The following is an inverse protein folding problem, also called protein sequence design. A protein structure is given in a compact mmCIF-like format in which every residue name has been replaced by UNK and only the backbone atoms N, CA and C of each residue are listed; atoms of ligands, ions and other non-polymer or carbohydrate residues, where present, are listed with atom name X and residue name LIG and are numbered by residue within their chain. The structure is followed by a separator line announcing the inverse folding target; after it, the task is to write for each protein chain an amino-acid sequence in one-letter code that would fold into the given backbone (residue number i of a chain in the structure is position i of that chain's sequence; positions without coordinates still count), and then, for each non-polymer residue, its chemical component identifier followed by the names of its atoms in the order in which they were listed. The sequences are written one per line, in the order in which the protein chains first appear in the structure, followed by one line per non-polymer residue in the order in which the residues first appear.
data_IF_203135941426
#
_entry.id   IF_203135941426
#
_cell.length_a   1.000
_cell.length_b   1.000
_cell.length_c   1.000
_cell.angle_alpha   90.00
_cell.angle_beta   90.00
_cell.angle_gamma   90.00
#
_symmetry.space_group_name_H-M   'P 1'
#
loop_
_entity.id
_entity.type
_entity.pdbx_description
1 polymer ?
#
# COMPACT_ATOMS: atom_id res chain seq x y z
N UNK A 1 17.98 0.11 9.90
CA UNK A 1 16.34 0.25 10.06
C UNK A 1 16.39 1.55 10.47
N UNK A 2 15.93 2.48 10.24
CA UNK A 2 15.41 4.05 9.92
C UNK A 2 14.81 3.93 11.06
N UNK A 3 14.67 4.22 12.53
CA UNK A 3 13.90 4.24 13.27
C UNK A 3 12.69 5.32 13.33
N UNK A 4 11.84 5.82 13.46
CA UNK A 4 10.95 6.97 13.04
C UNK A 4 11.63 7.70 14.52
N UNK A 5 10.91 8.84 13.63
CA UNK A 5 11.64 9.91 15.38
C UNK A 5 10.97 10.42 16.31
N UNK A 6 9.32 10.03 15.87
CA UNK A 6 8.30 10.38 17.07
C UNK A 6 8.37 8.82 17.75
N UNK A 7 8.14 7.87 17.11
CA UNK A 7 7.74 6.76 18.62
C UNK A 7 8.60 6.66 19.23
N UNK A 8 10.52 6.89 18.91
CA UNK A 8 11.22 7.02 19.47
C UNK A 8 11.56 8.18 20.82
N UNK A 9 11.03 9.54 20.21
CA UNK A 9 10.71 10.27 21.33
C UNK A 9 9.86 9.67 22.39
N UNK A 10 8.46 9.66 21.91
CA UNK A 10 7.86 8.71 22.63
C UNK A 10 8.35 7.92 24.18
N UNK A 11 8.37 6.61 23.44
CA UNK A 11 9.09 5.98 24.15
C UNK A 11 10.10 6.49 25.12
N UNK A 12 11.12 7.06 24.85
CA UNK A 12 12.27 7.81 25.61
C UNK A 12 11.64 8.64 26.42
N UNK A 13 10.71 9.66 26.24
CA UNK A 13 10.11 10.66 27.20
C UNK A 13 9.70 9.74 28.06
N UNK A 14 8.37 8.77 28.16
CA UNK A 14 7.89 7.72 28.95
C UNK A 14 8.60 6.81 29.66
N UNK A 15 9.62 6.69 29.49
CA UNK A 15 10.99 5.93 30.27
C UNK A 15 11.60 7.28 30.66
N UNK A 16 11.83 7.87 30.75
CA UNK A 16 12.46 9.42 31.29
C UNK A 16 11.38 9.22 32.63
N UNK A 17 10.47 10.46 32.29
CA UNK A 17 9.05 10.06 33.30
C UNK A 17 8.74 8.90 33.73
N UNK A 18 8.95 8.04 33.65
CA UNK A 18 8.98 6.75 34.52
C UNK A 18 7.48 6.48 34.34
N UNK A 19 6.52 6.51 33.51
CA UNK A 19 5.54 6.28 33.04
C UNK A 19 5.34 4.61 32.27
N UNK A 20 4.66 4.50 33.00
CA UNK A 20 3.74 2.84 32.61
C UNK A 20 2.74 3.43 31.53
N UNK A 21 2.94 2.31 30.61
CA UNK A 21 2.12 2.40 29.64
C UNK A 21 0.46 2.65 30.14
N UNK A 22 0.53 1.54 30.94
CA UNK A 22 -0.93 1.73 31.40
C UNK A 22 -1.83 3.03 32.58
N UNK A 23 -0.65 3.36 32.68
CA UNK A 23 -1.06 5.01 33.34
C UNK A 23 -1.08 6.14 32.35
N UNK A 24 -0.34 5.76 31.06
CA UNK A 24 0.00 6.78 30.14
C UNK A 24 -1.57 7.22 29.40
N UNK A 25 -1.93 5.59 28.80
CA UNK A 25 -3.39 5.39 28.67
C UNK A 25 -4.29 5.39 29.16
N UNK A 26 -4.72 5.65 30.62
CA UNK A 26 -5.70 6.26 31.42
C UNK A 26 -5.65 7.87 31.14
N UNK A 27 -4.17 8.49 31.53
CA UNK A 27 -4.74 9.99 31.19
C UNK A 27 -4.20 10.60 30.03
N UNK A 28 -4.43 9.58 28.89
CA UNK A 28 -4.91 10.09 27.61
C UNK A 28 -6.54 9.33 27.41
N UNK A 29 -7.07 8.59 27.75
CA UNK A 29 -8.43 8.23 27.65
C UNK A 29 -8.41 7.10 26.75
N UNK A 30 -7.18 6.47 26.47
CA UNK A 30 -6.90 5.14 25.54
C UNK A 30 -7.99 4.28 25.51
N UNK A 31 -8.31 3.17 24.67
CA UNK A 31 -8.96 2.25 24.89
C UNK A 31 -8.00 1.09 25.16
N UNK A 32 -6.89 0.76 25.17
CA UNK A 32 -6.12 -0.10 25.51
C UNK A 32 -4.28 0.39 25.10
N UNK A 33 -3.61 -0.52 25.84
CA UNK A 33 -2.23 -0.60 26.19
C UNK A 33 -1.54 -0.47 24.51
N UNK A 34 -1.94 -1.04 23.53
CA UNK A 34 -1.65 -1.81 21.97
C UNK A 34 -1.43 -0.19 21.38
N UNK A 35 -2.16 0.94 21.53
CA UNK A 35 -2.40 1.94 20.72
C UNK A 35 -0.87 1.97 21.04
N UNK A 36 -0.55 3.19 22.43
CA UNK A 36 0.74 3.53 23.02
C UNK A 36 1.81 3.11 22.29
N UNK A 37 1.72 1.00 22.54
CA UNK A 37 3.02 0.75 21.81
C UNK A 37 3.15 0.66 20.21
N UNK A 38 2.05 0.53 19.69
CA UNK A 38 1.74 1.23 17.78
C UNK A 38 2.77 2.19 17.49
N UNK A 39 2.18 3.23 18.68
CA UNK A 39 3.15 4.53 18.41
C UNK A 39 4.68 4.67 18.47
N UNK A 40 5.02 3.75 19.72
CA UNK A 40 5.96 3.58 19.80
C UNK A 40 7.17 3.05 19.29
N UNK A 41 6.45 1.67 18.35
CA UNK A 41 6.98 1.07 17.28
C UNK A 41 6.23 1.22 15.74
N UNK A 42 6.09 2.88 15.86
CA UNK A 42 5.92 3.51 14.54
C UNK A 42 4.58 2.71 13.57
N UNK A 43 3.94 1.92 14.24
CA UNK A 43 2.95 1.45 13.32
C UNK A 43 1.10 2.37 13.03
N UNK A 44 1.31 2.81 14.00
CA UNK A 44 0.03 3.76 13.51
C UNK A 44 0.81 5.43 14.27
N UNK A 45 0.27 6.29 13.72
CA UNK A 45 0.14 7.65 14.29
C UNK A 45 -0.80 8.02 15.60
N UNK A 46 -0.02 8.63 16.62
CA UNK A 46 -1.09 9.37 17.27
C UNK A 46 -1.92 10.80 16.99
N UNK A 47 -3.16 11.14 17.03
CA UNK A 47 -3.59 12.68 16.85
C UNK A 47 -2.82 13.77 17.07
N UNK A 48 -2.86 14.34 16.92
CA UNK A 48 -2.21 16.21 17.40
C UNK A 48 -2.74 16.26 18.37
N UNK A 49 -3.72 16.36 18.98
CA UNK A 49 -4.64 16.24 20.83
C UNK A 49 -3.58 15.45 21.31
N UNK A 50 -3.11 14.29 20.74
CA UNK A 50 -2.51 13.02 21.85
C UNK A 50 -1.28 13.25 21.94
N UNK A 51 -0.11 14.14 20.91
CA UNK A 51 0.84 14.38 20.31
C UNK A 51 1.01 15.87 21.64
N UNK A 52 0.01 16.86 21.61
CA UNK A 52 -0.16 17.72 22.25
C UNK A 52 -0.26 17.25 24.08
N UNK A 53 -1.35 16.31 24.31
CA UNK A 53 -1.19 15.92 25.86
C UNK A 53 0.10 15.01 26.25
N UNK A 54 0.42 14.14 25.04
CA UNK A 54 1.66 13.70 25.58
C UNK A 54 2.87 14.45 26.20
N UNK A 55 2.81 15.59 25.86
CA UNK A 55 3.70 17.13 25.55
C UNK A 55 3.78 17.58 26.94
N UNK A 56 2.24 17.66 27.81
CA UNK A 56 2.23 18.23 29.41
C UNK A 56 2.17 16.93 29.73
N UNK A 57 1.75 15.50 29.92
CA UNK A 57 1.80 14.73 30.93
C UNK A 57 3.37 14.30 31.11
N UNK A 58 4.56 14.67 29.70
CA UNK A 58 5.42 14.21 30.27
C UNK A 58 6.44 15.69 31.10
N UNK A 59 6.22 16.39 30.60
CA UNK A 59 6.69 17.81 31.38
C UNK A 59 5.89 17.74 32.74
N UNK A 60 5.28 17.54 33.56
CA UNK A 60 5.07 17.36 34.56
C UNK A 60 5.31 16.12 35.75
N UNK A 61 6.29 15.58 34.77
CA UNK A 61 7.12 14.37 35.50
C UNK A 61 8.60 14.54 35.68
N UNK A 62 9.34 15.59 34.25
CA UNK A 62 10.73 15.59 33.50
C UNK A 62 10.86 17.12 34.18
N UNK A 63 11.02 17.26 35.39
CA UNK A 63 12.07 18.83 35.72
C UNK A 63 12.52 19.52 34.97
N UNK A 64 13.34 18.51 34.36
CA UNK A 64 14.80 19.29 33.61
C UNK A 64 14.44 19.72 32.14
N UNK A 65 13.66 19.46 31.51
CA UNK A 65 12.83 20.04 30.45
C UNK A 65 11.40 20.82 30.48
N UNK A 66 11.06 22.13 29.92
CA UNK A 66 10.04 22.78 30.42
C UNK A 66 9.37 22.19 29.03
N UNK A 67 7.93 22.03 29.37
CA UNK A 67 7.01 21.65 28.48
C UNK A 67 6.69 22.14 27.07
N UNK A 68 7.47 23.65 26.83
CA UNK A 68 7.69 24.28 25.66
C UNK A 68 8.62 23.14 24.51
N UNK A 69 9.76 23.04 25.53
CA UNK A 69 10.55 22.23 24.54
C UNK A 69 10.42 20.47 24.26
N UNK A 70 9.66 19.91 24.83
CA UNK A 70 8.93 18.46 24.98
C UNK A 70 8.50 18.71 23.55
N UNK A 71 6.99 19.32 23.99
CA UNK A 71 6.00 20.14 22.60
C UNK A 71 6.87 19.87 21.21
N UNK A 72 7.69 20.74 21.39
CA UNK A 72 8.32 21.32 19.97
C UNK A 72 9.16 20.01 19.32
N UNK A 73 9.86 19.26 20.24
CA UNK A 73 10.28 18.09 20.06
C UNK A 73 9.43 16.86 18.84
N UNK A 74 8.24 17.21 19.96
CA UNK A 74 7.19 15.93 19.47
C UNK A 74 6.55 16.46 18.57
N UNK A 75 6.18 17.70 18.38
CA UNK A 75 5.83 18.11 16.81
C UNK A 75 6.17 18.06 15.69
N UNK A 76 7.78 18.35 15.98
CA UNK A 76 8.52 18.37 14.73
C UNK A 76 8.69 16.57 14.22
N UNK A 77 8.98 15.99 15.19
CA UNK A 77 8.88 14.67 14.66
C UNK A 77 7.68 14.24 14.49
N UNK A 78 6.44 15.00 14.33
CA UNK A 78 5.01 14.42 14.14
C UNK A 78 5.21 15.10 12.19
N UNK A 79 5.10 16.10 12.77
CA UNK A 79 5.44 16.94 11.29
C UNK A 79 6.26 15.96 10.13
N UNK A 80 7.31 15.56 10.64
CA UNK A 80 8.29 14.65 9.24
C UNK A 80 7.27 13.39 9.45
N UNK A 81 7.09 13.07 10.27
CA UNK A 81 6.40 11.77 9.87
C UNK A 81 5.32 12.02 8.82
N UNK A 82 4.43 12.64 9.44
CA UNK A 82 3.17 13.34 8.03
C UNK A 82 3.61 13.23 6.93
N UNK A 83 4.77 14.36 6.86
CA UNK A 83 5.37 14.52 5.44
C UNK A 83 5.63 13.57 4.48
N UNK A 84 6.32 12.32 5.20
CA UNK A 84 6.98 11.35 4.72
C UNK A 84 5.65 9.91 4.30
N UNK A 85 4.76 10.63 5.10
CA UNK A 85 3.37 9.21 4.80
C UNK A 85 3.07 9.97 3.63
N UNK A 86 2.15 11.37 3.59
CA UNK A 86 2.09 12.05 2.36
C UNK A 86 2.85 11.60 1.27
N UNK A 87 4.28 11.76 1.14
CA UNK A 87 4.73 11.48 -0.25
C UNK A 87 4.47 9.61 -0.24
N UNK A 88 4.75 9.37 0.08
CA UNK A 88 4.36 7.18 -0.24
C UNK A 88 3.03 7.34 -0.48
N UNK A 89 2.14 8.23 -0.38
CA UNK A 89 0.92 7.89 -0.54
C UNK A 89 0.60 8.83 -1.74
N UNK A 90 0.75 10.13 -2.35
CA UNK A 90 1.24 10.30 -3.24
C UNK A 90 1.81 9.47 -4.30
N UNK A 91 3.01 8.89 -3.64
CA UNK A 91 3.30 7.83 -4.99
C UNK A 91 2.62 7.18 -5.05
N UNK A 92 1.68 6.17 -4.21
CA UNK A 92 0.91 5.19 -4.43
C UNK A 92 0.09 5.81 -5.17
N UNK A 93 -0.55 6.70 -5.21
CA UNK A 93 -1.80 7.26 -6.06
C UNK A 93 -1.49 7.66 -7.45
N UNK A 94 -0.52 8.44 -7.58
CA UNK A 94 0.50 8.24 -8.41
C UNK A 94 0.70 6.99 -9.49
N UNK A 95 0.94 5.62 -8.72
CA UNK A 95 1.16 4.51 -9.06
C UNK A 95 -0.10 3.76 -9.39
N UNK A 96 -0.96 4.31 -8.89
CA UNK A 96 -2.35 3.78 -8.88
C UNK A 96 -3.12 4.63 -10.16
N UNK A 97 -2.78 5.98 -10.82
CA UNK A 97 -3.16 6.73 -11.53
C UNK A 97 -3.11 6.45 -13.24
N UNK A 98 -1.22 5.94 -13.10
CA UNK A 98 -0.29 5.43 -14.07
C UNK A 98 -1.45 3.91 -14.46
N UNK A 99 -1.93 3.29 -13.40
CA UNK A 99 -2.14 1.28 -13.59
C UNK A 99 -3.98 2.02 -14.38
N UNK A 100 -4.61 3.38 -13.92
CA UNK A 100 -6.21 3.61 -14.69
C UNK A 100 -6.09 4.11 -15.84
N UNK A 101 -4.69 4.63 -16.25
CA UNK A 101 -4.34 5.35 -17.23
C UNK A 101 -3.14 4.85 -18.13
N UNK A 102 -3.28 3.72 -18.62
CA UNK A 102 -2.68 3.18 -19.76
C UNK A 102 -3.46 3.50 -21.10
N UNK A 103 -2.34 4.43 -21.71
CA UNK A 103 -3.29 4.56 -22.88
C UNK A 103 -2.94 3.35 -24.39
N UNK A 104 -2.17 2.73 -23.96
CA UNK A 104 -1.55 1.72 -24.84
C UNK A 104 -1.39 0.34 -24.13
N UNK A 105 -1.57 -0.93 -24.92
CA UNK A 105 -1.47 -2.54 -24.14
C UNK A 105 -0.01 -2.52 -23.76
N UNK A 106 0.76 -1.62 -24.80
CA UNK A 106 2.76 -1.94 -24.62
C UNK A 106 2.91 -1.10 -22.92
N UNK A 107 2.47 -0.03 -22.61
CA UNK A 107 2.84 0.43 -21.43
C UNK A 107 2.71 -0.46 -20.25
N UNK A 108 0.88 -0.96 -20.19
CA UNK A 108 0.75 -1.63 -19.21
C UNK A 108 1.80 -2.52 -18.98
N UNK A 109 2.29 -3.39 -20.08
CA UNK A 109 3.53 -4.66 -20.18
C UNK A 109 4.35 -4.20 -19.35
N UNK A 110 5.04 -3.34 -20.02
CA UNK A 110 6.52 -2.40 -19.65
C UNK A 110 6.20 -2.24 -18.01
N UNK A 111 4.95 -1.56 -17.67
CA UNK A 111 5.01 -1.20 -15.96
C UNK A 111 4.70 -2.46 -15.58
N UNK A 112 4.17 -3.37 -15.35
CA UNK A 112 4.35 -4.50 -14.93
C UNK A 112 5.59 -5.36 -14.67
N UNK A 113 6.65 -5.28 -15.91
CA UNK A 113 7.57 -6.01 -16.05
C UNK A 113 8.45 -5.32 -15.22
N UNK A 114 8.65 -4.00 -14.90
CA UNK A 114 9.62 -2.90 -14.53
C UNK A 114 8.90 -3.00 -12.87
N UNK A 115 7.82 -3.47 -12.94
CA UNK A 115 7.22 -3.62 -11.60
C UNK A 115 8.04 -4.96 -10.77
N UNK A 116 8.17 -5.92 -11.29
CA UNK A 116 8.45 -7.33 -10.86
C UNK A 116 10.09 -7.36 -10.49
N UNK A 117 10.29 -6.58 -11.81
CA UNK A 117 11.72 -6.55 -11.66
C UNK A 117 12.64 -5.60 -10.62
N UNK A 118 11.85 -4.37 -10.01
CA UNK A 118 11.73 -3.96 -8.90
C UNK A 118 11.71 -4.70 -7.60
N UNK A 119 10.89 -5.35 -7.51
CA UNK A 119 10.76 -6.42 -6.12
C UNK A 119 11.46 -7.05 -6.08
N UNK A 120 12.01 -7.92 -7.01
CA UNK A 120 13.10 -9.00 -6.98
C UNK A 120 14.93 -8.38 -6.93
N UNK A 121 14.55 -6.65 -7.15
CA UNK A 121 15.77 -6.53 -7.56
C UNK A 121 16.66 -6.82 -8.70
N UNK A 122 16.39 -7.28 -9.87
CA UNK A 122 16.88 -7.57 -10.69
C UNK A 122 17.01 -6.09 -11.98
N UNK A 123 18.02 -5.83 -12.44
CA UNK A 123 18.25 -5.07 -13.26
C UNK A 123 18.18 -5.15 -14.21
N UNK A 124 18.54 -4.43 -15.40
CA UNK A 124 17.84 -5.03 -17.14
C UNK A 124 19.34 -5.74 -17.98
N UNK A 125 20.24 -5.56 -17.45
CA UNK A 125 21.32 -6.41 -17.57
C UNK A 125 21.25 -8.16 -17.26
N UNK A 126 21.17 -7.59 -15.96
CA UNK A 126 20.99 -9.40 -15.10
C UNK A 126 19.83 -9.81 -15.98
N UNK A 127 18.30 -8.70 -16.11
CA UNK A 127 17.30 -9.79 -17.17
C UNK A 127 17.44 -10.12 -18.64
N UNK A 128 17.97 -9.69 -19.16
CA UNK A 128 18.97 -10.08 -20.66
C UNK A 128 19.52 -10.85 -20.56
N UNK A 129 20.09 -11.21 -19.79
CA UNK A 129 21.16 -12.51 -19.39
C UNK A 129 20.35 -13.95 -19.06
N UNK A 130 19.16 -13.84 -17.63
CA UNK A 130 18.32 -14.49 -17.60
C UNK A 130 17.44 -14.94 -18.62
N UNK A 131 17.04 -14.10 -19.62
CA UNK A 131 16.48 -14.53 -20.67
C UNK A 131 16.72 -14.58 -22.26
N UNK A 132 17.93 -14.25 -22.33
CA UNK A 132 18.81 -14.72 -23.42
C UNK A 132 17.85 -13.60 -24.72
N UNK A 133 17.30 -12.41 -24.09
CA UNK A 133 16.67 -11.76 -24.70
C UNK A 133 17.65 -9.88 -24.94
N UNK A 134 18.18 -9.56 -26.43
CA UNK A 134 18.91 -8.77 -25.95
C UNK A 134 18.43 -7.28 -25.63
N UNK A 135 19.55 -6.60 -24.57
CA UNK A 135 19.41 -5.60 -23.77
C UNK A 135 18.56 -4.42 -24.56
N UNK A 136 18.43 -3.96 -25.97
CA UNK A 136 17.98 -3.26 -26.32
C UNK A 136 16.35 -3.72 -26.54
N UNK A 137 16.40 -4.55 -26.93
CA UNK A 137 14.75 -5.76 -27.43
C UNK A 137 13.51 -5.34 -26.02
N UNK A 138 14.96 -5.54 -24.95
CA UNK A 138 13.77 -5.51 -23.08
C UNK A 138 13.64 -4.01 -23.12
N UNK A 139 15.04 -3.14 -23.22
CA UNK A 139 14.52 -1.80 -23.27
C UNK A 139 13.54 -0.78 -23.84
N UNK A 140 13.45 -1.73 -25.51
CA UNK A 140 12.45 -1.05 -26.11
C UNK A 140 10.82 -1.26 -25.54
N UNK A 141 10.51 -2.68 -25.01
CA UNK A 141 9.82 -3.61 -24.02
C UNK A 141 9.44 -2.51 -22.86
N UNK A 142 10.32 -2.21 -21.70
CA UNK A 142 10.17 -1.60 -20.76
C UNK A 142 9.93 -0.14 -20.86
N UNK A 143 9.68 0.62 -22.05
CA UNK A 143 9.61 1.92 -22.22
C UNK A 143 8.02 1.73 -22.83
N UNK A 144 7.20 0.57 -23.21
CA UNK A 144 6.25 0.46 -23.63
C UNK A 144 6.31 0.66 -25.56
N UNK A 145 7.15 0.75 -26.23
CA UNK A 145 7.87 1.52 -27.47
C UNK A 145 7.31 -0.49 -28.20
N UNK A 146 7.73 -1.20 -27.62
CA UNK A 146 7.32 -2.49 -28.60
C UNK A 146 7.27 -3.48 -27.27
N UNK A 147 5.69 -4.29 -28.07
CA UNK A 147 5.06 -5.33 -27.11
C UNK A 147 5.95 -6.55 -27.20
N UNK A 148 6.11 -7.32 -26.12
CA UNK A 148 6.59 -8.46 -26.22
C UNK A 148 5.91 -9.49 -26.52
N UNK A 149 6.81 -10.27 -28.03
CA UNK A 149 6.04 -11.60 -28.21
C UNK A 149 5.51 -12.55 -27.34
N UNK A 150 4.85 -13.90 -27.36
CA UNK A 150 4.45 -14.37 -26.71
C UNK A 150 5.19 -15.53 -26.00
N UNK A 151 6.53 -15.47 -26.69
CA UNK A 151 7.80 -16.51 -26.20
C UNK A 151 8.62 -15.28 -25.16
N UNK A 152 8.66 -14.01 -25.59
CA UNK A 152 9.40 -12.93 -25.19
C UNK A 152 8.54 -13.20 -23.30
N UNK A 153 7.54 -12.69 -23.43
CA UNK A 153 7.07 -12.69 -22.10
C UNK A 153 6.93 -13.83 -21.38
N UNK A 154 6.90 -15.04 -21.94
CA UNK A 154 7.13 -16.35 -20.50
C UNK A 154 8.75 -16.58 -20.60
N UNK A 155 9.42 -16.18 -21.21
CA UNK A 155 11.14 -16.30 -20.80
C UNK A 155 11.02 -14.85 -20.10
N UNK A 156 10.71 -13.79 -19.46
CA UNK A 156 10.19 -12.61 -18.75
C UNK A 156 10.26 -12.93 -17.65
N UNK A 157 8.51 -13.87 -17.62
CA UNK A 157 7.51 -14.78 -17.19
C UNK A 157 8.43 -15.40 -15.61
N UNK A 158 9.67 -16.41 -16.51
CA UNK A 158 10.38 -17.36 -15.55
C UNK A 158 11.04 -16.69 -15.47
N UNK A 159 11.83 -15.37 -15.66
CA UNK A 159 12.82 -14.56 -14.92
C UNK A 159 12.67 -14.76 -13.47
N UNK A 160 11.55 -13.67 -13.78
CA UNK A 160 10.99 -13.00 -12.89
C UNK A 160 10.19 -13.74 -12.05
N UNK A 161 10.24 -14.98 -12.43
CA UNK A 161 8.64 -16.34 -11.20
C UNK A 161 7.61 -15.12 -11.25
N UNK A 162 7.31 -14.80 -12.27
CA UNK A 162 5.62 -14.59 -12.34
C UNK A 162 4.85 -15.42 -13.38
N UNK A 163 3.13 -15.15 -12.82
CA UNK A 163 2.76 -15.85 -14.55
C UNK A 163 2.60 -15.31 -15.37
N UNK A 164 2.87 -15.75 -16.46
CA UNK A 164 3.05 -14.64 -17.96
C UNK A 164 1.62 -14.46 -18.54
N UNK A 165 0.09 -14.69 -17.61
CA UNK A 165 -0.86 -14.02 -18.24
C UNK A 165 -0.55 -12.58 -17.14
N UNK A 166 0.37 -12.23 -16.83
CA UNK A 166 0.23 -11.02 -16.29
C UNK A 166 0.76 -10.52 -17.16
N UNK A 167 1.34 -10.40 -18.19
CA UNK A 167 2.23 -10.12 -19.13
C UNK A 167 1.48 -10.35 -20.79
N UNK A 168 0.40 -11.17 -20.82
CA UNK A 168 -0.32 -11.06 -21.99
C UNK A 168 -1.47 -10.47 -22.13
N UNK A 169 -2.50 -10.19 -20.98
CA UNK A 169 -3.35 -9.79 -20.93
C UNK A 169 -3.43 -8.28 -20.23
N UNK A 170 -3.06 -7.61 -20.80
CA UNK A 170 -3.14 -6.13 -20.70
C UNK A 170 -4.61 -6.05 -19.93
N UNK A 171 -5.92 -6.74 -20.16
CA UNK A 171 -6.85 -6.10 -19.77
C UNK A 171 -7.40 -7.12 -18.20
N UNK A 172 -6.60 -8.22 -18.02
CA UNK A 172 -7.08 -9.21 -16.64
C UNK A 172 -5.88 -8.59 -15.70
N UNK A 173 -6.78 -7.74 -15.08
CA UNK A 173 -7.28 -7.47 -13.98
C UNK A 173 -7.60 -8.96 -13.41
N UNK A 174 -6.78 -9.84 -12.84
CA UNK A 174 -7.23 -10.58 -11.73
C UNK A 174 -7.35 -9.71 -10.02
N UNK A 175 -8.22 -8.07 -10.69
CA UNK A 175 -7.94 -7.49 -9.82
C UNK A 175 -9.11 -6.32 -9.56
N UNK A 176 -9.64 -6.29 -10.70
CA UNK A 176 -10.94 -4.95 -10.82
C UNK A 176 -12.03 -5.36 -9.36
N UNK A 177 -12.25 -6.49 -9.94
CA UNK A 177 -13.82 -6.88 -9.20
C UNK A 177 -13.43 -6.46 -7.44
N UNK A 178 -12.07 -6.43 -6.95
CA UNK A 178 -11.89 -6.32 -5.62
C UNK A 178 -11.26 -4.76 -5.44
N UNK A 179 -11.56 -4.18 -6.42
CA UNK A 179 -11.00 -2.50 -6.22
C UNK A 179 -12.31 -1.72 -6.31
N UNK A 180 -13.22 -2.22 -7.17
CA UNK A 180 -14.64 -1.69 -7.39
C UNK A 180 -15.50 -1.43 -6.16
N UNK A 181 -15.04 -2.44 -5.32
CA UNK A 181 -16.29 -2.64 -4.17
C UNK A 181 -15.68 -2.57 -2.71
N UNK A 182 -15.77 -1.30 -2.07
CA UNK A 182 -15.16 -1.58 -0.33
C UNK A 182 -16.37 -2.55 0.40
N UNK A 183 -17.33 -2.75 -0.08
CA UNK A 183 -18.52 -3.52 0.32
C UNK A 183 -18.02 -5.08 0.48
N UNK A 184 -17.54 -5.78 1.93
CA UNK A 184 -17.82 -7.15 1.85
C UNK A 184 -18.40 -8.25 1.57
N UNK A 185 -19.34 -7.90 1.37
CA UNK A 185 -20.77 -8.99 1.07
C UNK A 185 -20.53 -8.67 -0.11
N UNK A 186 -20.26 -7.69 -0.97
CA UNK A 186 -20.37 -8.07 -2.69
C UNK A 186 -19.08 -9.06 -3.24
N UNK A 187 -17.89 -8.43 -2.47
CA UNK A 187 -17.04 -9.24 -2.46
C UNK A 187 -16.69 -10.71 -2.26
N UNK A 188 -17.01 -10.97 -1.41
CA UNK A 188 -18.03 -12.79 -0.81
C UNK A 188 -18.78 -13.21 -2.18
N UNK A 189 -19.44 -12.87 -2.57
CA UNK A 189 -20.17 -13.28 -4.04
C UNK A 189 -19.45 -12.90 -4.63
N UNK A 190 -18.48 -12.04 -5.37
CA UNK A 190 -17.72 -12.56 -6.33
C UNK A 190 -17.06 -13.51 -5.86
N UNK A 191 -16.13 -14.03 -5.37
CA UNK A 191 -15.45 -14.62 -4.70
C UNK A 191 -15.93 -16.45 -4.99
N UNK A 192 -17.12 -16.21 -4.31
CA UNK A 192 -18.11 -17.36 -4.50
C UNK A 192 -18.09 -17.66 -5.75
N UNK A 193 -18.45 -16.94 -7.01
CA UNK A 193 -19.09 -17.19 -8.32
C UNK A 193 -17.71 -17.40 -8.84
N UNK A 194 -16.52 -16.99 -8.78
CA UNK A 194 -15.31 -17.23 -9.39
C UNK A 194 -15.56 -18.95 -9.92
N UNK A 195 -15.49 -19.90 -8.72
CA UNK A 195 -15.72 -21.21 -9.11
C UNK A 195 -16.94 -22.29 -9.54
N UNK A 196 -17.49 -20.98 -10.48
CA UNK A 196 -18.92 -21.57 -10.81
C UNK A 196 -18.07 -22.07 -12.44
N UNK A 197 -19.27 -22.81 -13.12
CA UNK A 197 -18.86 -23.21 -14.51
C UNK A 197 -19.36 -21.67 -15.42
N UNK A 198 -19.32 -21.54 -16.34
CA UNK A 198 -19.62 -20.69 -17.32
C UNK A 198 -21.23 -20.60 -17.63
N UNK A 199 -22.05 -21.73 -17.33
CA UNK A 199 -23.70 -21.44 -17.60
C UNK A 199 -24.33 -20.98 -16.04
N UNK A 200 -23.54 -21.11 -14.99
CA UNK A 200 -23.74 -20.81 -13.35
C UNK A 200 -23.74 -19.49 -13.34
N UNK A 201 -22.41 -18.74 -14.10
CA UNK A 201 -22.10 -17.47 -13.76
C UNK A 201 -23.31 -16.96 -14.69
N UNK A 202 -23.51 -17.21 -16.08
CA UNK A 202 -24.31 -16.39 -16.85
C UNK A 202 -25.56 -16.44 -16.14
N UNK A 203 -25.95 -17.57 -15.34
CA UNK A 203 -27.72 -17.21 -14.90
C UNK A 203 -27.39 -16.70 -13.74
N UNK A 204 -26.47 -16.10 -12.97
CA UNK A 204 -26.18 -15.37 -12.11
C UNK A 204 -26.46 -13.99 -12.47
N UNK A 205 -25.69 -13.82 -13.25
CA UNK A 205 -25.60 -12.54 -14.43
C UNK A 205 -26.84 -11.87 -14.87
N UNK A 206 -27.42 -12.70 -15.16
CA UNK A 206 -29.14 -11.99 -15.58
C UNK A 206 -29.95 -12.06 -14.64
N UNK A 207 -29.57 -12.78 -13.61
CA UNK A 207 -30.72 -12.11 -11.89
C UNK A 207 -29.92 -10.64 -11.72
N UNK A 208 -29.21 -10.19 -11.58
CA UNK A 208 -28.35 -8.77 -11.22
C UNK A 208 -28.55 -7.79 -11.82
N UNK A 209 -28.93 -8.57 -13.32
CA UNK A 209 -29.17 -7.57 -14.64
C UNK A 209 -30.69 -7.06 -14.48
N UNK A 210 -31.58 -8.16 -13.99
CA UNK A 210 -33.01 -7.92 -13.78
C UNK A 210 -32.85 -7.35 -12.14
N UNK A 211 -32.28 -7.61 -11.43
CA UNK A 211 -32.26 -6.67 -10.00
C UNK A 211 -32.50 -5.16 -10.42
N UNK A 212 -30.92 -5.10 -11.53
CA UNK A 212 -30.52 -3.61 -11.23
C UNK A 212 -31.73 -2.38 -12.09
N UNK A 213 -32.39 -3.60 -13.39
CA UNK A 213 -33.61 -2.75 -13.93
C UNK A 213 -34.89 -2.58 -13.04
N UNK A 214 -35.17 -3.20 -12.02
CA UNK A 214 -36.12 -3.41 -11.25
C UNK A 214 -35.53 -1.73 -10.24
N UNK A 215 -34.66 -1.56 -9.62
CA UNK A 215 -34.06 -0.73 -8.70
C UNK A 215 -34.25 0.60 -9.59
N UNK A 216 -33.67 0.50 -11.08
CA UNK A 216 -33.96 1.53 -12.06
C UNK A 216 -35.35 1.80 -12.41
N UNK A 217 -36.41 1.73 -12.03
CA UNK A 217 -37.52 1.78 -12.50
C UNK A 217 -38.61 2.34 -11.43
N UNK A 218 -37.84 2.77 -10.26
CA UNK A 218 -38.42 3.27 -9.16
C UNK A 218 -37.71 4.56 -8.78
#
# INVERSE_FOLDING_TARGET
MIMDELGFLIRSYRKKAKIRVEELCERLNLPGRRIVYSWEEDRINPSLDHVENLAKIFSERISSEPYEEIRQKLLKAYEKRLKSRIIKEEFRINDLEKKIHFEEPGERIAYNILTDMRKRGIDLYTLSKLTEIDQKRISDILIGLQIPTVEEADKIAKALNTPVERYLDPNKENSTIFLITKNPRIKRIVTSIMGFDEDKKEAILEIIEKLIELHEKE
#
